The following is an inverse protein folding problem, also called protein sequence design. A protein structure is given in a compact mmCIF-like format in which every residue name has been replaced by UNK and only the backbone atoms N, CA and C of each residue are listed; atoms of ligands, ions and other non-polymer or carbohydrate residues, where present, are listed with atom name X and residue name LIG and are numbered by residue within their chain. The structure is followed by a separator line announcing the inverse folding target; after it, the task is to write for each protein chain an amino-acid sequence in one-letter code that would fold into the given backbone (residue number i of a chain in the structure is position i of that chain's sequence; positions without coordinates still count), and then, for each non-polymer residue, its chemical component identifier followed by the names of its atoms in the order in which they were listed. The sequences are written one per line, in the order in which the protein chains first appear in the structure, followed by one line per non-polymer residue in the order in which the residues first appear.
data_IF_160525792247
#
_entry.id   IF_160525792247
#
_cell.length_a   1.000
_cell.length_b   1.000
_cell.length_c   1.000
_cell.angle_alpha   90.00
_cell.angle_beta   90.00
_cell.angle_gamma   90.00
#
_symmetry.space_group_name_H-M   'P 1'
#
loop_
_entity.id
_entity.type
_entity.pdbx_description
1 polymer ?
#
# COMPACT_ATOMS: atom_id res chain seq x y z
N UNK A 1 -7.74 6.26 15.76
CA UNK A 1 -7.33 5.42 14.42
C UNK A 1 -5.93 4.23 15.20
N UNK A 2 -6.23 2.85 15.07
CA UNK A 2 -5.64 1.83 15.59
C UNK A 2 -5.23 0.60 14.64
N UNK A 3 -4.64 0.44 14.34
CA UNK A 3 -4.05 -0.81 12.75
C UNK A 3 -4.23 -2.14 13.77
N UNK A 4 -4.35 -3.22 12.73
CA UNK A 4 -5.14 -4.22 12.77
C UNK A 4 -4.41 -5.28 12.13
N UNK A 5 -3.95 -4.88 10.65
CA UNK A 5 -3.41 -5.65 9.75
C UNK A 5 -2.82 -4.89 8.46
N UNK A 6 -1.57 -5.23 8.13
CA UNK A 6 -0.94 -4.56 7.22
C UNK A 6 -0.23 -5.87 6.77
N UNK A 7 -1.08 -5.54 5.10
CA UNK A 7 -0.09 -6.88 4.19
C UNK A 7 0.29 -5.94 3.08
N UNK A 8 1.90 -5.85 2.63
CA UNK A 8 2.13 -5.60 2.14
C UNK A 8 2.91 -6.40 0.63
N UNK A 9 3.04 -6.62 -0.45
CA UNK A 9 3.44 -7.38 -1.29
C UNK A 9 4.33 -6.69 -2.44
N UNK A 10 5.21 -7.08 -3.04
CA UNK A 10 5.97 -6.30 -4.53
C UNK A 10 6.22 -4.80 -4.11
N UNK A 11 6.22 -4.36 -2.50
CA UNK A 11 6.50 -3.12 -2.03
C UNK A 11 7.66 -2.58 -1.40
N UNK A 12 8.30 -1.29 -1.84
CA UNK A 12 9.29 -1.31 -1.26
C UNK A 12 10.45 -2.22 -0.82
N UNK A 13 10.72 -2.61 0.34
CA UNK A 13 11.77 -3.65 0.46
C UNK A 13 11.24 -4.68 0.54
N UNK A 14 9.78 -5.12 0.53
CA UNK A 14 9.28 -6.15 0.25
C UNK A 14 8.80 -7.22 -0.79
N UNK A 15 9.28 -8.00 -1.24
CA UNK A 15 9.52 -8.69 -2.34
C UNK A 15 8.06 -9.38 -2.49
N UNK A 16 8.01 -10.11 -1.37
CA UNK A 16 7.71 -11.49 -1.13
C UNK A 16 5.84 -10.35 -0.25
N UNK A 17 4.99 -11.11 -0.24
CA UNK A 17 4.15 -10.99 0.67
C UNK A 17 4.41 -11.07 1.96
N UNK A 18 3.88 -9.97 2.68
CA UNK A 18 4.46 -9.85 4.07
C UNK A 18 3.06 -9.46 4.89
N UNK A 19 3.12 -10.45 6.02
CA UNK A 19 1.45 -9.45 6.79
C UNK A 19 2.06 -9.52 8.13
N UNK A 20 1.79 -8.58 8.50
CA UNK A 20 2.02 -7.80 10.19
C UNK A 20 0.28 -7.75 10.99
N UNK A 21 0.38 -8.56 11.92
CA UNK A 21 -1.06 -8.56 12.63
C UNK A 21 -1.23 -7.99 14.16
N UNK A 22 -1.52 -6.45 13.56
CA UNK A 22 -1.19 -5.44 14.88
C UNK A 22 -2.14 -6.27 16.64
N UNK A 23 -3.22 -7.37 16.03
CA UNK A 23 -3.60 -7.74 17.34
C UNK A 23 -3.33 -8.72 18.14
N UNK A 24 -1.50 -9.03 17.73
CA UNK A 24 -1.08 -10.08 18.43
C UNK A 24 -0.35 -9.80 19.47
N UNK A 25 0.03 -8.68 19.77
CA UNK A 25 0.53 -8.02 20.92
C UNK A 25 -0.20 -7.89 22.06
N UNK A 26 -0.14 -8.81 23.53
CA UNK A 26 -0.78 -8.46 24.51
C UNK A 26 -0.93 -7.20 25.18
N UNK A 27 0.28 -5.96 24.34
CA UNK A 27 0.17 -4.85 25.36
C UNK A 27 -0.03 -3.99 24.11
N UNK A 28 0.00 -2.40 24.28
CA UNK A 28 -0.71 -1.56 23.15
C UNK A 28 0.88 -0.81 22.72
N UNK A 29 2.42 -1.21 23.47
CA UNK A 29 3.65 -1.13 23.16
C UNK A 29 4.18 -2.22 22.27
N UNK A 30 4.71 -2.04 20.99
CA UNK A 30 5.74 -3.03 20.18
C UNK A 30 6.64 -2.19 19.70
N UNK A 31 8.08 -2.85 19.35
CA UNK A 31 9.21 -2.53 18.97
C UNK A 31 9.29 -2.71 17.46
N UNK A 32 9.38 -2.21 16.56
CA UNK A 32 9.95 -2.33 14.97
C UNK A 32 11.41 -2.87 15.29
N UNK A 33 12.59 -3.73 15.27
CA UNK A 33 13.72 -3.31 14.89
C UNK A 33 13.83 -4.68 13.92
N UNK A 34 15.63 -4.42 14.09
CA UNK A 34 16.39 -5.03 12.88
C UNK A 34 17.04 -3.84 12.31
N UNK A 35 17.86 -4.88 11.48
CA UNK A 35 19.15 -4.03 10.36
C UNK A 35 18.64 -2.52 9.24
N UNK A 36 19.52 -1.74 9.19
CA UNK A 36 19.63 -0.91 8.22
C UNK A 36 19.47 -1.62 7.21
N UNK A 37 18.50 -0.73 6.02
CA UNK A 37 17.82 -1.47 5.12
C UNK A 37 16.73 -2.42 5.34
N UNK A 38 16.47 -3.25 6.28
CA UNK A 38 15.62 -4.31 6.44
C UNK A 38 13.88 -4.24 6.23
N UNK A 39 13.52 -2.84 5.57
CA UNK A 39 12.27 -2.62 5.14
C UNK A 39 11.33 -1.84 6.32
N UNK A 40 11.92 -1.55 7.68
CA UNK A 40 11.49 -0.88 9.01
C UNK A 40 11.02 0.45 8.47
N UNK A 41 11.38 1.71 7.91
CA UNK A 41 11.02 2.41 7.21
C UNK A 41 9.74 2.34 5.91
N UNK A 42 9.89 1.25 5.32
CA UNK A 42 8.61 0.45 4.32
C UNK A 42 7.37 0.54 5.45
N UNK A 43 7.64 -0.24 6.62
CA UNK A 43 6.49 -0.75 7.16
C UNK A 43 5.63 1.05 7.08
N UNK A 44 5.92 1.61 7.63
CA UNK A 44 5.61 3.26 8.00
C UNK A 44 4.86 3.68 6.73
N UNK A 45 5.91 4.01 5.92
CA UNK A 45 5.22 4.25 4.01
C UNK A 45 4.49 3.59 3.75
N UNK A 46 4.26 2.29 4.07
CA UNK A 46 2.96 1.62 3.82
C UNK A 46 1.21 1.57 4.48
N UNK A 47 1.66 2.34 5.81
CA UNK A 47 0.55 2.86 6.14
C UNK A 47 0.14 3.96 5.74
N UNK A 48 1.30 4.80 5.49
CA UNK A 48 1.36 6.01 4.57
C UNK A 48 0.50 6.07 3.70
N UNK A 49 0.88 5.54 2.29
CA UNK A 49 0.57 5.00 1.26
C UNK A 49 -0.62 4.71 1.63
N UNK A 50 -1.46 3.49 2.14
CA UNK A 50 -2.54 2.67 2.18
C UNK A 50 -3.65 4.30 2.00
N UNK A 51 -3.63 5.21 3.43
CA UNK A 51 -4.03 5.83 3.46
C UNK A 51 -4.51 6.77 2.80
N UNK A 52 -3.45 7.43 2.68
CA UNK A 52 -2.97 9.04 1.34
C UNK A 52 -2.66 8.74 0.15
N UNK A 53 -2.62 7.59 -0.51
CA UNK A 53 -2.01 7.71 -1.71
C UNK A 53 -0.51 8.31 -2.12
N UNK A 54 0.38 8.64 -1.25
CA UNK A 54 1.11 9.81 -1.39
C UNK A 54 2.43 8.86 -0.25
N UNK A 55 3.64 9.03 -0.27
CA UNK A 55 4.86 8.81 0.76
C UNK A 55 5.43 9.83 1.75
N UNK A 56 6.05 9.04 2.51
CA UNK A 56 6.17 9.81 3.90
C UNK A 56 7.03 11.12 3.84
N UNK A 57 7.97 11.55 2.26
CA UNK A 57 8.81 12.28 2.13
C UNK A 57 8.76 13.30 0.83
N UNK A 58 8.75 14.77 1.41
CA UNK A 58 8.97 15.93 0.76
C UNK A 58 9.47 15.17 -1.03
N UNK A 59 10.40 14.98 -0.56
CA UNK A 59 11.36 14.67 -1.88
C UNK A 59 10.78 13.90 -3.05
N UNK A 60 10.17 12.81 -2.69
CA UNK A 60 9.15 11.68 -3.29
C UNK A 60 8.43 12.35 -4.29
N UNK A 61 8.15 13.48 -4.02
CA UNK A 61 6.60 14.29 -4.71
C UNK A 61 7.00 14.65 -6.47
N UNK A 62 8.82 14.36 -6.77
CA UNK A 62 9.27 14.98 -8.11
C UNK A 62 9.38 13.98 -9.12
N UNK A 63 9.62 12.31 -8.64
CA UNK A 63 10.44 11.50 -9.80
C UNK A 63 9.24 10.49 -9.95
N UNK A 64 8.06 10.88 -9.12
CA UNK A 64 7.12 9.57 -8.76
C UNK A 64 7.41 8.75 -8.02
N UNK A 65 7.52 8.25 -6.97
CA UNK A 65 7.09 7.62 -6.15
C UNK A 65 7.30 5.61 -6.43
N UNK A 66 8.27 5.24 -6.55
CA UNK A 66 8.76 4.14 -7.32
C UNK A 66 8.83 3.08 -6.11
N UNK A 67 7.41 3.13 -6.00
CA UNK A 67 7.06 2.13 -4.30
C UNK A 67 7.15 0.61 -4.92
N UNK A 68 7.13 0.43 -5.78
CA UNK A 68 7.41 -1.32 -6.26
C UNK A 68 8.74 -1.80 -6.09
N UNK A 69 8.63 -3.03 -4.92
CA UNK A 69 9.71 -2.95 -4.85
C UNK A 69 10.75 -3.62 -6.41
N UNK A 70 12.54 -3.20 -6.04
CA UNK A 70 13.10 -3.50 -7.31
C UNK A 70 13.62 -5.09 -6.70
N UNK A 71 12.96 -5.86 -5.84
CA UNK A 71 13.20 -7.22 -5.99
C UNK A 71 12.43 -8.11 -6.19
N UNK A 72 11.54 -7.35 -6.72
CA UNK A 72 9.77 -7.71 -7.15
C UNK A 72 10.22 -8.30 -9.00
N UNK A 73 9.11 -9.74 -9.14
CA UNK A 73 9.04 -9.81 -10.60
C UNK A 73 8.35 -8.75 -11.36
N UNK A 74 8.29 -8.49 -11.68
CA UNK A 74 7.27 -7.61 -12.95
C UNK A 74 6.26 -8.34 -13.19
N UNK A 75 5.95 -9.71 -12.98
CA UNK A 75 4.71 -10.79 -12.98
C UNK A 75 3.71 -10.34 -11.21
N UNK A 76 4.48 -9.75 -10.63
CA UNK A 76 3.94 -9.96 -9.06
C UNK A 76 3.50 -8.28 -9.14
N UNK A 77 2.28 -8.17 -8.61
CA UNK A 77 1.41 -6.94 -8.67
C UNK A 77 1.43 -6.36 -7.21
N UNK A 78 2.08 -5.04 -7.05
CA UNK A 78 2.38 -4.50 -5.64
C UNK A 78 1.16 -3.78 -5.18
N UNK A 79 0.88 -4.39 -3.70
CA UNK A 79 -0.11 -4.43 -3.04
C UNK A 79 0.35 -3.73 -1.40
N UNK A 80 -0.82 -2.96 -0.92
CA UNK A 80 -0.85 -2.74 0.31
C UNK A 80 -2.27 -2.83 0.58
N UNK A 81 -2.42 -3.86 1.67
CA UNK A 81 -3.62 -4.13 2.67
C UNK A 81 -3.81 -3.67 3.80
N UNK A 82 -4.62 -2.35 4.24
CA UNK A 82 -4.34 -2.28 5.64
C UNK A 82 -5.91 -1.47 6.41
N UNK A 83 -5.97 -2.53 7.25
CA UNK A 83 -6.76 -2.59 8.04
C UNK A 83 -7.18 -1.53 9.67
N UNK A 84 -7.61 -0.84 10.06
CA UNK A 84 -7.23 -0.32 11.01
C UNK A 84 -9.06 0.11 11.75
N UNK A 85 -9.14 0.48 12.87
CA UNK A 85 -9.69 1.28 13.62
C UNK A 85 -9.95 2.65 13.93
N UNK A 86 -11.12 3.14 13.60
CA UNK A 86 -11.17 4.42 14.30
C UNK A 86 -12.26 4.40 15.40
N UNK A 87 -12.33 4.59 16.59
CA UNK A 87 -13.27 4.25 17.66
C UNK A 87 -13.75 2.82 17.58
N UNK A 88 -14.78 2.52 17.21
CA UNK A 88 -15.16 1.10 17.05
C UNK A 88 -15.41 0.45 15.46
N UNK A 89 -15.23 1.28 14.93
CA UNK A 89 -15.72 1.37 13.36
C UNK A 89 -14.61 0.79 13.06
N UNK A 90 -14.37 -0.33 12.10
CA UNK A 90 -13.04 -0.90 10.85
C UNK A 90 -13.38 -0.60 9.58
N UNK A 91 -11.93 -0.23 8.96
CA UNK A 91 -11.90 0.24 7.84
C UNK A 91 -10.87 -0.89 7.36
N UNK A 92 -10.91 -1.05 5.79
CA UNK A 92 -10.26 -1.75 5.43
C UNK A 92 -9.84 -1.05 3.58
N UNK A 93 -8.60 -0.55 3.88
CA UNK A 93 -8.46 0.04 2.37
C UNK A 93 -6.86 -0.26 1.51
N UNK A 94 -7.04 -1.03 0.56
CA UNK A 94 -6.45 -1.69 -0.56
C UNK A 94 -5.60 -1.06 -1.73
N UNK A 95 -4.66 -0.57 -1.51
CA UNK A 95 -3.97 0.23 -3.03
C UNK A 95 -2.85 -0.36 -3.60
N UNK A 96 -2.66 -0.11 -4.86
CA UNK A 96 -2.16 -0.42 -5.88
C UNK A 96 -1.13 0.81 -6.31
N UNK A 97 0.08 0.45 -6.02
CA UNK A 97 0.53 1.79 -6.41
C UNK A 97 0.75 1.79 -7.83
N UNK A 98 1.04 3.17 -8.88
CA UNK A 98 1.68 3.09 -10.29
C UNK A 98 2.61 2.21 -10.36
N UNK A 99 3.06 1.20 -11.23
CA UNK A 99 4.57 0.15 -11.24
C UNK A 99 3.82 -0.28 -12.97
N UNK A 100 5.27 -0.69 -12.86
CA UNK A 100 5.67 -1.59 -14.18
C UNK A 100 5.29 -3.30 -14.10
N UNK A 101 4.67 -3.60 -14.80
CA UNK A 101 4.61 -5.22 -15.38
C UNK A 101 5.31 -5.19 -16.90
N UNK A 102 4.97 -6.64 -17.22
CA UNK A 102 4.95 -7.06 -18.28
C UNK A 102 3.73 -6.84 -19.20
N UNK A 103 3.63 -6.95 -20.18
CA UNK A 103 3.10 -6.37 -21.09
C UNK A 103 2.21 -7.63 -21.16
N UNK A 104 0.60 -7.51 -21.49
CA UNK A 104 -0.12 -8.77 -21.90
C UNK A 104 -0.44 -8.93 -23.49
N UNK A 105 0.50 -9.40 -24.35
CA UNK A 105 0.34 -9.70 -25.75
C UNK A 105 0.89 -8.44 -26.04
N UNK A 106 1.57 -8.52 -27.58
CA UNK A 106 2.00 -7.95 -28.85
C UNK A 106 1.83 -5.96 -27.94
N UNK A 107 2.61 -5.39 -27.15
CA UNK A 107 2.84 -4.74 -27.59
C UNK A 107 4.34 -4.31 -27.93
N UNK A 108 4.33 -2.49 -27.80
CA UNK A 108 5.66 -2.16 -28.54
C UNK A 108 7.11 -2.23 -27.49
N UNK A 109 6.57 -2.65 -26.45
CA UNK A 109 7.33 -2.69 -25.70
C UNK A 109 6.81 -4.05 -24.58
N UNK A 110 7.82 -4.32 -23.94
CA UNK A 110 7.71 -6.13 -23.42
C UNK A 110 7.02 -5.81 -21.96
N UNK A 111 7.89 -4.49 -21.42
CA UNK A 111 7.57 -3.74 -19.97
C UNK A 111 6.24 -2.54 -20.33
N UNK A 112 5.13 -2.19 -19.33
CA UNK A 112 4.23 -0.97 -19.54
C UNK A 112 3.77 -0.85 -18.25
N UNK A 113 3.45 0.46 -18.24
CA UNK A 113 3.02 0.98 -16.68
C UNK A 113 1.77 1.03 -16.58
N UNK A 114 1.42 0.43 -15.56
CA UNK A 114 -0.03 0.01 -15.07
C UNK A 114 -0.42 1.20 -14.15
N UNK A 115 -1.21 2.07 -14.03
CA UNK A 115 -1.32 2.99 -13.11
C UNK A 115 -2.31 2.40 -11.56
N UNK A 116 -2.05 2.92 -11.00
CA UNK A 116 -2.51 2.89 -9.52
C UNK A 116 -4.22 2.79 -9.42
N UNK A 117 -4.46 2.02 -8.05
CA UNK A 117 -5.73 1.79 -7.61
C UNK A 117 -5.91 1.76 -6.68
N UNK A 118 -6.92 2.03 -5.94
CA UNK A 118 -7.51 2.14 -4.73
C UNK A 118 -8.94 2.05 -4.52
N UNK A 119 -8.93 0.70 -3.36
CA UNK A 119 -10.24 0.27 -2.72
C UNK A 119 -10.25 0.56 -1.22
N UNK A 120 -11.45 1.28 -0.66
CA UNK A 120 -11.65 1.19 0.86
C UNK A 120 -13.22 0.99 0.83
N UNK A 121 -12.91 0.11 1.96
CA UNK A 121 -14.07 -0.86 2.65
C UNK A 121 -14.33 0.13 3.81
N UNK A 122 -15.77 -0.18 3.90
CA UNK A 122 -16.25 1.37 5.18
C UNK A 122 -17.21 -0.38 6.28
N UNK A 123 -17.06 0.21 7.64
CA UNK A 123 -17.56 -0.86 8.54
C UNK A 123 -18.57 -1.55 8.39
N UNK A 124 -19.70 -0.37 7.13
CA UNK A 124 -21.08 -1.26 6.34
C UNK A 124 -21.08 -2.58 5.88
N UNK A 125 -19.90 -2.60 5.25
CA UNK A 125 -19.35 -3.76 4.17
C UNK A 125 -19.03 -2.70 2.51
N UNK A 126 -19.80 -1.57 2.51
CA UNK A 126 -19.43 -0.80 0.96
C UNK A 126 -17.95 -0.37 0.83
N UNK A 127 -17.69 -1.05 -0.37
CA UNK A 127 -16.58 -0.61 -1.00
C UNK A 127 -16.77 0.55 -1.70
N UNK A 128 -15.52 1.38 -2.04
CA UNK A 128 -15.21 2.59 -2.73
C UNK A 128 -14.50 2.66 -3.71
N UNK A 129 -14.07 2.17 -4.63
CA UNK A 129 -13.12 2.65 -5.73
C UNK A 129 -12.78 4.14 -5.89
N UNK A 130 -11.46 4.14 -6.55
CA UNK A 130 -10.68 5.65 -6.79
C UNK A 130 -11.92 6.48 -7.56
N UNK A 131 -12.69 6.00 -8.68
CA UNK A 131 -13.45 6.81 -9.19
C UNK A 131 -14.86 7.04 -8.31
N UNK A 132 -15.07 6.57 -7.60
CA UNK A 132 -15.88 7.00 -6.52
C UNK A 132 -15.48 8.36 -5.93
N UNK A 133 -14.08 7.58 -4.87
CA UNK A 133 -13.80 8.27 -4.09
C UNK A 133 -13.68 9.68 -4.55
N UNK A 134 -12.77 10.22 -5.74
CA UNK A 134 -12.65 11.37 -6.47
C UNK A 134 -13.59 12.32 -6.43
N UNK A 135 -14.78 11.70 -6.77
CA UNK A 135 -16.20 11.68 -7.18
C UNK A 135 -16.82 12.66 -5.90
N UNK A 136 -16.68 12.00 -4.60
CA UNK A 136 -17.26 12.09 -3.37
C UNK A 136 -16.72 12.69 -2.59
N UNK A 137 -15.26 13.05 -2.42
CA UNK A 137 -14.32 13.84 -1.88
C UNK A 137 -13.34 15.15 -2.41
N UNK A 138 -14.24 14.86 -3.30
CA UNK A 138 -13.57 16.73 -4.34
C UNK A 138 -12.55 17.03 -4.13
N UNK A 139 -11.29 16.59 -5.43
CA UNK A 139 -10.17 16.98 -5.80
C UNK A 139 -9.52 16.95 -4.61
N UNK A 140 -8.83 15.66 -4.04
CA UNK A 140 -7.42 16.09 -3.54
C UNK A 140 -6.48 16.64 -5.12
#
# INVERSE_FOLDING_TARGET
MKPIYLEMEAFGSYSEKTVIDFTKPSQNLFLISGDTGAGKTTIFDAMVFALYGEGSSNTDKKEGFNLQSQFASLDQTPIVKFCFKDGEDEYEIIRIPKHKRKAKRKAKSDIVTENGKVELILPNGQSYEEKILKKKLGKL
#
